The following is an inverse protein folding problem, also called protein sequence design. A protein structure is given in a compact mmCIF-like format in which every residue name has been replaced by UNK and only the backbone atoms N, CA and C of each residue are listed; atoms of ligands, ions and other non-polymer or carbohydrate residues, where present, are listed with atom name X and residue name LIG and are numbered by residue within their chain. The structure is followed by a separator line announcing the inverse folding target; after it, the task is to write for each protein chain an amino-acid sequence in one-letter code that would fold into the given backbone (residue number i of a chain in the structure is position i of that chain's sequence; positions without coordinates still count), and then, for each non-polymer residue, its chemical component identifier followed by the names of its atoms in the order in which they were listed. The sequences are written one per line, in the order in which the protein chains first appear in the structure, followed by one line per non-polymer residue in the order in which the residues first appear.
data_IF_229561676466
#
_entry.id   IF_229561676466
#
_cell.length_a   1.000
_cell.length_b   1.000
_cell.length_c   1.000
_cell.angle_alpha   90.00
_cell.angle_beta   90.00
_cell.angle_gamma   90.00
#
_symmetry.space_group_name_H-M   'P 1'
#
loop_
_entity.id
_entity.type
_entity.pdbx_description
1 polymer ?
#
# COMPACT_ATOMS: atom_id res chain seq x y z
N UNK A 1 18.41 -2.49 22.22
CA UNK A 1 18.40 -1.82 20.91
C UNK A 1 17.23 -1.16 21.35
N UNK A 2 16.95 0.31 21.01
CA UNK A 2 15.98 0.80 20.74
C UNK A 2 15.38 1.24 19.40
N UNK A 3 14.01 -0.19 19.69
CA UNK A 3 13.10 -0.14 18.05
C UNK A 3 12.84 1.11 17.91
N UNK A 4 13.20 2.04 16.50
CA UNK A 4 13.02 3.35 15.90
C UNK A 4 11.09 2.74 15.70
N UNK A 5 10.37 3.43 16.18
CA UNK A 5 8.62 3.28 15.76
C UNK A 5 8.81 3.31 13.98
N UNK A 6 7.80 2.52 14.38
CA UNK A 6 7.55 2.76 12.35
C UNK A 6 6.98 3.96 11.91
N UNK A 7 6.76 4.11 10.77
CA UNK A 7 6.23 5.20 9.50
C UNK A 7 4.43 5.41 10.39
N UNK A 8 4.29 3.77 10.29
CA UNK A 8 2.71 3.61 10.67
C UNK A 8 2.34 3.60 12.28
N UNK A 9 3.35 3.82 13.47
CA UNK A 9 2.95 4.02 14.62
C UNK A 9 3.11 5.26 14.67
N UNK A 10 3.96 6.23 13.71
CA UNK A 10 4.19 7.65 14.03
C UNK A 10 2.62 7.56 13.33
N UNK A 11 1.60 7.77 12.42
CA UNK A 11 0.80 7.66 11.98
C UNK A 11 -0.40 7.27 12.94
N UNK A 12 -0.69 6.67 13.63
CA UNK A 12 -1.42 5.95 14.30
C UNK A 12 -1.50 6.67 15.98
N UNK A 13 0.27 7.13 16.38
CA UNK A 13 0.18 7.96 17.58
C UNK A 13 0.86 9.29 17.35
N UNK A 14 1.56 10.05 16.70
CA UNK A 14 1.95 10.99 17.01
C UNK A 14 0.92 12.21 15.75
N UNK A 15 0.68 11.93 14.41
CA UNK A 15 0.02 12.14 13.41
C UNK A 15 -1.44 11.87 13.65
N UNK A 16 -2.49 11.77 14.17
CA UNK A 16 -4.01 11.32 14.52
C UNK A 16 -4.51 12.51 13.80
N UNK A 17 -4.04 13.92 14.18
CA UNK A 17 -4.64 15.37 13.66
C UNK A 17 -4.61 14.95 12.13
N UNK A 18 -3.52 15.14 11.61
CA UNK A 18 -2.64 14.76 10.08
C UNK A 18 -3.57 13.56 9.05
N UNK A 19 -2.85 12.82 9.93
CA UNK A 19 -3.34 10.94 9.18
C UNK A 19 -4.70 10.19 9.78
N UNK A 20 -5.36 9.27 9.02
CA UNK A 20 -6.44 8.67 9.68
C UNK A 20 -6.76 7.28 8.83
N UNK A 21 -6.63 6.05 9.57
CA UNK A 21 -7.49 4.84 8.51
C UNK A 21 -8.35 4.69 8.29
N UNK A 22 -8.33 5.41 7.24
CA UNK A 22 -9.91 4.78 6.33
C UNK A 22 -9.63 3.30 5.49
N UNK A 23 -10.79 2.59 5.89
CA UNK A 23 -11.26 1.04 5.97
C UNK A 23 -11.86 1.77 4.85
N UNK A 24 -11.45 0.72 3.39
CA UNK A 24 -12.36 0.95 2.21
C UNK A 24 -13.95 0.41 2.45
N UNK A 25 -14.82 1.20 2.15
CA UNK A 25 -16.51 0.79 1.97
C UNK A 25 -16.55 -0.15 2.12
N UNK A 26 -17.40 -1.10 2.63
CA UNK A 26 -18.09 -2.56 2.96
C UNK A 26 -19.34 -2.50 1.63
N UNK A 27 -19.35 -0.82 1.19
CA UNK A 27 -20.72 -0.88 0.55
C UNK A 27 -20.21 -1.40 -1.02
N UNK A 28 -19.35 -1.81 -1.20
CA UNK A 28 -18.72 -2.33 -2.32
C UNK A 28 -18.64 -3.87 -2.40
N UNK A 29 -18.27 -3.98 -1.34
CA UNK A 29 -18.65 -6.03 -1.16
C UNK A 29 -20.14 -6.06 -0.91
N UNK A 30 -21.27 -5.43 0.06
CA UNK A 30 -22.13 -5.37 0.10
C UNK A 30 -22.93 -5.72 -1.84
N UNK A 31 -22.42 -4.45 -2.65
CA UNK A 31 -22.98 -4.93 -3.64
C UNK A 31 -22.84 -6.03 -4.47
N UNK A 32 -21.54 -6.34 -4.74
CA UNK A 32 -20.74 -7.16 -5.24
C UNK A 32 -21.55 -9.02 -5.10
N UNK A 33 -21.75 -8.79 -3.52
CA UNK A 33 -22.37 -10.16 -3.09
C UNK A 33 -23.95 -10.50 -3.36
N UNK A 34 -24.72 -9.07 -3.13
CA UNK A 34 -25.94 -8.62 -3.66
C UNK A 34 -26.20 -8.97 -5.38
N UNK A 35 -25.23 -8.65 -5.58
CA UNK A 35 -25.29 -9.13 -7.76
C UNK A 35 -25.30 -10.57 -7.67
N UNK A 36 -24.13 -10.96 -6.91
CA UNK A 36 -24.07 -12.50 -7.40
C UNK A 36 -25.45 -13.34 -6.39
N UNK A 37 -25.88 -12.69 -5.35
CA UNK A 37 -27.05 -13.97 -4.74
C UNK A 37 -28.02 -13.44 -6.35
N UNK A 38 -28.51 -12.70 -6.84
CA UNK A 38 -28.88 -12.26 -8.05
C UNK A 38 -29.31 -12.78 -9.04
N UNK A 39 -27.97 -13.06 -9.58
CA UNK A 39 -27.49 -13.72 -10.93
C UNK A 39 -27.68 -15.29 -10.22
N UNK A 40 -27.57 -15.78 -9.02
CA UNK A 40 -28.36 -17.19 -8.26
C UNK A 40 -29.76 -17.53 -8.74
N UNK A 41 -30.06 -16.68 -7.89
CA UNK A 41 -32.20 -16.46 -7.95
C UNK A 41 -32.22 -16.51 -9.47
N UNK A 42 -32.14 -15.65 -10.26
CA UNK A 42 -32.53 -15.23 -11.46
C UNK A 42 -32.37 -16.29 -12.37
N UNK A 43 -31.71 -17.27 -12.16
CA UNK A 43 -31.25 -18.31 -13.05
C UNK A 43 -32.56 -19.43 -13.04
N UNK A 44 -33.46 -19.66 -11.69
CA UNK A 44 -34.43 -20.65 -11.64
C UNK A 44 -35.75 -19.94 -12.27
N UNK A 45 -35.97 -18.67 -13.12
CA UNK A 45 -36.06 -17.78 -13.67
C UNK A 45 -36.17 -17.77 -15.18
N UNK A 46 -35.29 -18.09 -15.76
CA UNK A 46 -34.86 -18.25 -17.16
C UNK A 46 -35.35 -19.48 -17.63
N UNK A 47 -35.76 -19.38 -18.97
CA UNK A 47 -36.50 -20.65 -19.50
C UNK A 47 -35.62 -20.81 -20.58
N UNK A 48 -34.77 -21.69 -20.60
CA UNK A 48 -33.72 -21.98 -22.21
C UNK A 48 -34.17 -23.10 -22.71
N UNK A 49 -33.58 -23.31 -24.19
CA UNK A 49 -33.80 -24.58 -24.57
C UNK A 49 -32.70 -25.65 -23.88
N UNK A 50 -32.99 -27.10 -24.09
CA UNK A 50 -32.68 -27.68 -23.91
C UNK A 50 -31.26 -27.84 -23.83
N UNK A 51 -30.12 -28.22 -23.36
CA UNK A 51 -28.61 -28.20 -23.38
C UNK A 51 -28.20 -26.74 -23.10
N UNK A 52 -28.88 -25.95 -22.87
CA UNK A 52 -28.02 -24.64 -22.90
C UNK A 52 -26.89 -23.94 -22.21
N UNK A 53 -26.02 -23.92 -21.69
CA UNK A 53 -25.20 -23.29 -20.92
C UNK A 53 -25.55 -22.22 -20.17
N UNK A 54 -26.73 -21.39 -20.19
CA UNK A 54 -26.82 -19.90 -19.86
C UNK A 54 -27.25 -20.35 -18.34
N UNK A 55 -27.98 -21.48 -17.95
CA UNK A 55 -27.84 -21.49 -16.44
C UNK A 55 -26.74 -22.23 -15.66
N UNK A 56 -25.31 -22.84 -16.59
CA UNK A 56 -24.19 -23.12 -15.44
C UNK A 56 -23.77 -21.79 -15.84
N UNK A 57 -24.07 -20.97 -16.87
CA UNK A 57 -22.97 -19.11 -16.40
C UNK A 57 -23.28 -19.00 -15.60
N UNK A 58 -25.08 -18.15 -15.53
CA UNK A 58 -25.51 -17.60 -14.58
C UNK A 58 -25.03 -18.28 -13.06
N UNK A 59 -25.19 -19.64 -12.41
CA UNK A 59 -24.30 -19.48 -11.62
C UNK A 59 -23.15 -19.67 -11.11
N UNK A 60 -22.31 -19.57 -12.30
CA UNK A 60 -20.51 -19.42 -12.39
C UNK A 60 -20.11 -17.93 -12.07
N UNK A 61 -20.88 -17.07 -12.80
CA UNK A 61 -21.09 -15.58 -12.85
C UNK A 61 -21.01 -15.55 -11.31
N UNK A 62 -22.49 -15.73 -10.95
CA UNK A 62 -22.88 -15.53 -9.21
C UNK A 62 -21.97 -15.97 -8.11
N UNK A 63 -21.31 -17.08 -8.53
CA UNK A 63 -20.40 -17.45 -7.28
C UNK A 63 -19.06 -16.61 -7.86
N UNK A 64 -18.56 -16.26 -8.45
CA UNK A 64 -17.13 -15.65 -8.60
C UNK A 64 -17.46 -14.20 -7.98
N UNK A 65 -18.98 -13.44 -8.21
CA UNK A 65 -19.40 -12.25 -7.70
C UNK A 65 -18.97 -12.49 -6.07
N UNK A 66 -19.72 -13.43 -5.35
CA UNK A 66 -19.66 -14.00 -4.09
C UNK A 66 -18.27 -14.00 -3.44
N UNK A 67 -17.50 -14.64 -4.13
CA UNK A 67 -16.21 -15.22 -4.34
C UNK A 67 -15.78 -12.99 -3.53
N UNK A 68 -15.71 -12.91 -4.50
CA UNK A 68 -15.02 -11.47 -4.97
C UNK A 68 -15.55 -10.45 -4.01
N UNK A 69 -16.72 -10.54 -3.78
CA UNK A 69 -17.43 -9.58 -2.57
C UNK A 69 -17.48 -10.06 -1.42
N UNK A 70 -16.89 -11.55 -1.03
CA UNK A 70 -16.31 -11.90 0.55
C UNK A 70 -14.94 -11.11 0.87
N UNK A 71 -14.13 -11.83 -0.26
CA UNK A 71 -12.74 -11.65 -0.58
C UNK A 71 -12.49 -10.14 -0.22
N UNK A 72 -13.25 -9.02 -1.19
CA UNK A 72 -12.99 -7.61 -0.54
C UNK A 72 -13.53 -6.71 0.58
N UNK A 73 -14.26 -7.70 1.33
CA UNK A 73 -14.92 -7.26 2.37
C UNK A 73 -13.70 -7.68 3.54
N UNK A 74 -13.28 -8.91 3.69
CA UNK A 74 -12.07 -9.40 4.54
C UNK A 74 -10.67 -9.22 4.12
N UNK A 75 -10.60 -9.41 2.67
CA UNK A 75 -8.98 -8.78 2.43
C UNK A 75 -8.49 -7.39 2.48
N UNK A 76 -9.41 -6.59 1.87
CA UNK A 76 -9.34 -4.97 1.39
C UNK A 76 -8.69 -4.05 2.99
N UNK A 77 -7.47 -3.61 2.11
CA UNK A 77 -6.46 -3.68 3.32
C UNK A 77 -6.90 -1.95 3.81
N UNK A 78 -6.68 -1.71 4.54
CA UNK A 78 -6.42 0.11 5.82
C UNK A 78 -5.59 0.52 5.17
N UNK A 79 -6.09 1.84 4.45
CA UNK A 79 -5.47 2.70 3.77
C UNK A 79 -5.54 4.01 4.61
N UNK A 80 -3.83 4.75 4.69
CA UNK A 80 -3.88 6.12 5.57
C UNK A 80 -4.17 6.86 4.43
N UNK A 81 -4.88 8.12 5.26
CA UNK A 81 -5.24 9.46 4.46
C UNK A 81 -5.02 10.25 4.84
N UNK A 82 -5.15 11.39 4.26
CA UNK A 82 -4.53 12.68 5.13
C UNK A 82 -6.28 13.40 5.34
N UNK A 83 -6.26 14.19 6.24
CA UNK A 83 -7.25 14.63 7.23
C UNK A 83 -8.04 15.39 6.44
N UNK A 84 -6.76 16.68 5.76
CA UNK A 84 -7.21 18.21 4.89
C UNK A 84 -7.67 17.99 3.94
N UNK A 85 -7.08 17.06 2.88
CA UNK A 85 -7.16 16.53 1.63
C UNK A 85 -7.67 15.35 1.14
N UNK A 86 -8.31 14.38 1.77
CA UNK A 86 -8.25 13.09 1.50
C UNK A 86 -7.48 12.29 0.63
N UNK A 87 -6.35 12.53 0.41
CA UNK A 87 -5.70 11.61 -0.49
C UNK A 87 -5.46 10.87 0.07
N UNK A 88 -4.88 9.93 -0.37
CA UNK A 88 -4.19 8.40 0.19
C UNK A 88 -3.09 8.29 0.35
N UNK A 89 -2.48 7.72 1.24
CA UNK A 89 -0.88 7.66 1.46
C UNK A 89 -0.66 6.45 0.69
N UNK A 90 0.77 6.37 0.08
CA UNK A 90 0.61 5.12 -0.32
C UNK A 90 2.33 4.52 0.18
N UNK A 91 2.18 3.47 0.34
CA UNK A 91 3.48 2.42 0.85
C UNK A 91 4.54 1.82 -0.46
N UNK A 92 5.72 2.28 -0.32
CA UNK A 92 6.43 1.68 -1.37
C UNK A 92 7.70 1.41 -0.99
N UNK A 93 8.50 0.96 -1.45
CA UNK A 93 9.80 -0.14 -0.68
C UNK A 93 10.87 0.30 -2.13
N UNK A 94 12.30 0.57 -2.01
CA UNK A 94 13.25 0.81 -2.25
C UNK A 94 14.66 -0.26 -1.88
N UNK A 95 14.73 -0.86 -2.33
CA UNK A 95 16.14 -2.25 -2.32
C UNK A 95 17.62 -1.59 -2.40
N UNK A 96 18.40 -1.41 -1.69
CA UNK A 96 19.59 -0.43 -1.77
C UNK A 96 20.82 -1.50 -1.82
N UNK A 97 21.39 -1.71 -1.99
CA UNK A 97 23.41 -2.66 -1.63
C UNK A 97 23.63 -2.66 -0.15
N UNK A 98 23.35 -3.69 0.58
CA UNK A 98 23.98 -3.76 1.69
C UNK A 98 25.28 -2.64 2.09
N UNK A 99 25.82 -2.84 1.30
CA UNK A 99 26.99 -1.94 1.42
C UNK A 99 26.95 -0.77 1.63
N UNK A 100 25.73 0.33 1.46
CA UNK A 100 25.20 1.66 1.48
C UNK A 100 24.80 1.79 2.27
N UNK A 101 24.82 0.55 3.25
CA UNK A 101 23.93 0.99 4.75
C UNK A 101 23.93 2.30 4.97
N UNK A 102 25.47 2.73 5.97
CA UNK A 102 25.78 3.73 6.20
C UNK A 102 25.53 5.02 5.93
N UNK A 103 25.66 5.11 4.27
CA UNK A 103 25.07 6.25 3.57
C UNK A 103 23.75 6.31 3.55
N UNK A 104 23.31 5.24 3.01
CA UNK A 104 21.74 5.48 3.13
C UNK A 104 21.23 6.49 4.83
N UNK A 105 21.52 5.83 6.01
CA UNK A 105 21.18 6.48 6.81
C UNK A 105 21.40 7.94 7.04
N UNK A 106 22.66 7.91 6.68
CA UNK A 106 23.08 9.69 6.70
C UNK A 106 22.50 10.18 6.01
N UNK A 107 22.07 9.88 4.67
CA UNK A 107 21.57 10.52 3.63
C UNK A 107 19.80 11.32 4.24
N UNK A 108 19.21 9.84 4.70
CA UNK A 108 17.71 10.61 5.46
C UNK A 108 17.95 11.07 6.39
N UNK A 109 18.67 10.90 7.23
CA UNK A 109 18.70 11.79 8.46
C UNK A 109 19.14 13.33 8.27
N UNK A 110 20.31 13.60 7.27
CA UNK A 110 20.51 14.72 6.78
C UNK A 110 19.88 15.99 5.89
N UNK A 111 18.96 15.33 5.10
CA UNK A 111 17.85 15.41 4.19
C UNK A 111 18.86 15.70 2.81
N UNK A 112 19.89 15.01 2.55
CA UNK A 112 20.31 15.51 1.46
C UNK A 112 19.82 14.02 0.20
N UNK A 113 18.75 14.40 -0.14
CA UNK A 113 17.87 13.08 -0.65
C UNK A 113 18.02 13.44 -2.38
N UNK A 114 19.00 13.86 -2.64
CA UNK A 114 19.53 14.20 -4.03
C UNK A 114 20.87 13.08 -4.12
N UNK A 115 21.64 12.69 -2.70
CA UNK A 115 22.73 11.54 -3.38
C UNK A 115 21.79 10.32 -3.34
N UNK A 116 20.73 10.53 -3.32
CA UNK A 116 19.84 8.40 -3.47
C UNK A 116 20.04 8.41 -4.18
N UNK A 117 20.25 8.86 -5.87
CA UNK A 117 20.35 8.77 -6.85
C UNK A 117 21.50 8.08 -7.48
N UNK A 118 22.64 8.44 -6.24
CA UNK A 118 24.19 7.72 -6.68
C UNK A 118 24.30 6.51 -5.55
N UNK A 119 23.42 5.94 -5.10
CA UNK A 119 23.46 4.82 -4.17
C UNK A 119 22.85 3.60 -4.88
N UNK A 120 23.78 2.58 -5.15
CA UNK A 120 23.44 1.46 -5.71
C UNK A 120 22.22 0.86 -5.78
N UNK A 121 21.49 0.35 -5.77
CA UNK A 121 19.92 0.12 -5.84
C UNK A 121 20.05 -1.69 -6.42
N UNK A 122 19.36 -2.58 -5.68
CA UNK A 122 19.22 -3.71 -6.00
C UNK A 122 17.90 -4.26 -5.88
N UNK A 123 17.66 -5.26 -6.36
CA UNK A 123 16.18 -6.06 -7.11
C UNK A 123 15.58 -5.88 -6.09
N UNK A 124 16.26 -7.32 -5.21
CA UNK A 124 15.65 -7.52 -3.38
C UNK A 124 17.53 -7.69 -2.83
N UNK A 125 16.80 -6.89 -1.40
CA UNK A 125 18.01 -6.72 -0.61
C UNK A 125 17.59 -6.86 0.85
N UNK A 126 19.02 -7.02 1.60
CA UNK A 126 18.69 -6.99 3.00
C UNK A 126 18.06 -5.37 3.91
N UNK A 127 18.63 -4.26 2.77
CA UNK A 127 18.49 -2.77 2.96
C UNK A 127 17.33 -2.04 2.22
N UNK A 128 16.43 -1.62 2.88
CA UNK A 128 15.38 -1.43 2.22
C UNK A 128 14.81 0.20 2.72
N UNK A 129 14.53 1.60 1.85
CA UNK A 129 14.09 2.67 1.85
C UNK A 129 12.32 2.26 1.60
N UNK A 130 11.66 2.55 2.93
CA UNK A 130 10.36 2.46 2.61
C UNK A 130 9.47 3.96 2.87
N UNK A 131 8.90 3.75 2.18
CA UNK A 131 8.78 5.44 1.40
C UNK A 131 6.85 5.62 1.73
N UNK A 132 6.38 6.12 2.53
CA UNK A 132 5.27 6.80 2.94
C UNK A 132 5.02 8.16 2.49
N UNK A 133 3.96 7.93 1.01
CA UNK A 133 3.52 9.40 0.21
C UNK A 133 2.74 9.73 -0.09
N UNK A 134 1.94 10.88 -0.14
CA UNK A 134 0.83 11.31 -1.69
C UNK A 134 1.34 11.21 -2.74
N UNK A 135 0.22 11.07 -3.72
CA UNK A 135 0.40 11.02 -5.05
C UNK A 135 1.15 12.87 -5.57
N UNK A 136 0.63 13.60 -4.86
CA UNK A 136 1.09 14.93 -5.31
C UNK A 136 2.52 15.49 -4.47
N UNK A 137 3.35 14.62 -3.54
CA UNK A 137 4.22 14.62 -2.75
C UNK A 137 4.06 15.88 -1.54
N UNK A 138 2.74 16.32 -1.73
CA UNK A 138 3.07 17.77 -0.55
C UNK A 138 3.06 16.51 0.70
N UNK A 139 3.14 15.43 1.21
CA UNK A 139 2.80 14.31 2.25
C UNK A 139 3.80 13.39 2.09
N UNK A 140 5.30 13.43 2.80
CA UNK A 140 5.76 12.79 2.73
C UNK A 140 6.68 11.95 3.32
N UNK A 141 7.17 10.25 3.84
CA UNK A 141 7.61 10.13 4.99
C UNK A 141 8.81 9.00 4.75
N UNK A 142 10.26 8.91 4.60
CA UNK A 142 10.87 7.45 5.18
C UNK A 142 11.79 7.15 6.14
N UNK A 143 11.80 6.49 6.08
CA UNK A 143 12.46 5.14 6.69
C UNK A 143 13.19 3.97 6.25
N UNK A 144 14.29 4.21 6.96
CA UNK A 144 15.46 2.73 6.35
C UNK A 144 15.47 1.77 7.48
N UNK A 145 15.03 0.50 6.58
CA UNK A 145 14.92 -0.84 7.40
C UNK A 145 15.80 -1.72 6.96
N UNK A 146 16.63 -2.58 7.96
CA UNK A 146 17.33 -3.59 7.40
C UNK A 146 16.82 -4.81 8.06
N UNK A 147 16.91 -6.42 6.89
CA UNK A 147 16.86 -7.34 7.40
C UNK A 147 17.82 -7.74 8.07
N UNK A 148 17.37 -8.07 9.58
CA UNK A 148 17.77 -9.24 10.80
C UNK A 148 17.09 -10.41 10.68
N UNK A 149 17.76 -11.88 11.11
CA UNK A 149 17.11 -12.98 11.20
C UNK A 149 15.68 -12.69 11.35
N UNK A 150 14.95 -13.53 10.09
CA UNK A 150 13.46 -13.39 10.54
C UNK A 150 12.67 -12.55 10.53
N UNK A 151 12.52 -10.85 10.47
CA UNK A 151 12.54 -9.42 10.35
C UNK A 151 12.72 -8.55 9.74
N UNK A 152 12.14 -7.23 9.27
CA UNK A 152 12.65 -5.86 8.96
C UNK A 152 12.89 -5.23 9.81
N UNK A 153 13.92 -4.73 10.71
CA UNK A 153 13.92 -3.58 11.71
C UNK A 153 14.21 -2.51 11.16
N UNK A 154 13.74 -1.45 11.77
CA UNK A 154 14.05 0.19 11.49
C UNK A 154 15.26 0.57 12.22
N UNK A 155 15.93 0.91 11.32
CA UNK A 155 17.26 1.55 11.59
C UNK A 155 17.14 3.16 12.16
N UNK A 156 16.42 3.88 11.67
CA UNK A 156 16.81 5.17 11.66
C UNK A 156 15.15 5.38 12.16
N UNK A 157 14.82 6.68 12.63
CA UNK A 157 13.59 7.64 13.01
C UNK A 157 13.04 7.65 11.53
N UNK A 158 11.49 7.33 11.31
CA UNK A 158 10.59 8.07 10.49
C UNK A 158 11.20 9.90 10.03
N UNK A 159 11.42 10.11 8.71
CA UNK A 159 11.86 11.39 8.32
C UNK A 159 10.95 11.64 7.82
N UNK A 160 10.29 13.14 7.86
CA UNK A 160 8.88 14.21 7.32
C UNK A 160 9.91 14.82 6.01
N UNK A 161 9.25 14.56 4.94
CA UNK A 161 10.11 15.66 3.91
C UNK A 161 9.77 16.41 3.81
N UNK A 162 9.97 17.82 3.32
CA UNK A 162 9.42 18.91 2.04
C UNK A 162 9.03 18.49 0.95
N UNK A 163 8.04 19.26 0.27
CA UNK A 163 7.02 18.97 -0.91
C UNK A 163 8.13 18.93 -1.94
N UNK A 164 9.23 19.68 -1.64
CA UNK A 164 10.65 19.31 -2.76
C UNK A 164 11.44 17.95 -2.63
N UNK A 165 11.77 17.59 -1.38
CA UNK A 165 12.26 16.43 -0.89
C UNK A 165 11.37 15.44 -1.96
N UNK A 166 10.03 15.45 -1.44
CA UNK A 166 9.08 14.59 -1.84
C UNK A 166 9.15 14.23 -3.04
N UNK A 167 9.29 15.46 -4.28
CA UNK A 167 9.25 15.33 -5.59
C UNK A 167 10.11 14.41 -6.04
N UNK A 168 11.62 14.51 -5.72
CA UNK A 168 12.93 14.42 -5.93
C UNK A 168 12.48 12.62 -5.20
N UNK A 169 12.05 12.64 -4.18
CA UNK A 169 11.80 10.71 -3.63
C UNK A 169 11.04 9.72 -4.55
N UNK A 170 9.77 10.84 -5.25
CA UNK A 170 8.92 9.90 -6.07
C UNK A 170 9.30 9.93 -7.45
N UNK A 171 9.96 10.86 -8.06
CA UNK A 171 10.72 10.77 -8.74
C UNK A 171 11.78 9.43 -9.12
N UNK A 172 12.77 9.55 -7.97
CA UNK A 172 13.55 8.26 -7.87
C UNK A 172 12.78 6.79 -7.81
N UNK A 173 11.70 6.88 -6.93
CA UNK A 173 10.51 5.70 -6.84
C UNK A 173 10.27 5.24 -8.32
N UNK A 174 9.80 6.50 -9.36
CA UNK A 174 9.36 6.17 -10.45
C UNK A 174 10.47 5.37 -11.40
N UNK A 175 11.85 5.77 -11.84
CA UNK A 175 12.88 5.28 -12.39
C UNK A 175 13.37 3.72 -11.84
N UNK A 176 13.01 3.08 -10.55
CA UNK A 176 13.13 2.05 -10.27
C UNK A 176 12.47 1.10 -10.45
N UNK A 177 10.78 1.59 -11.02
CA UNK A 177 9.68 0.45 -11.13
C UNK A 177 10.08 0.00 -12.46
#
# INVERSE_FOLDING_TARGET
MENNISIEDIFDNKEKDVVYKSKPSVMLSVILIVTGILFIATNGLVTTSPGSMIPMLFISIGIIFLAWGITYAFFSKTKYKLTLDKKSIAFSEIFYDVKERDKLIRIIDKGDIRELEKLKTATIDTLKLRIAATSDGNFCYTQVATYVPYEFVNINEAHKHSPEEAGIILNIQKKQK
#
